data_IF_200026404179
#
_entry.id   IF_200026404179
#
_cell.length_a   1.000
_cell.length_b   1.000
_cell.length_c   1.000
_cell.angle_alpha   90.00
_cell.angle_beta   90.00
_cell.angle_gamma   90.00
#
_symmetry.space_group_name_H-M   'P 1'
#
loop_
_entity.id
_entity.type
_entity.pdbx_description
1 polymer ?
#
# COMPACT_ATOMS: atom_id res chain seq x y z
N UNK A 1 24.51 -22.32 8.25
CA UNK A 1 24.13 -21.14 7.29
C UNK A 1 25.81 -20.50 7.50
N UNK A 2 25.74 -19.60 6.06
CA UNK A 2 27.46 -19.03 5.87
C UNK A 2 26.86 -17.93 6.85
N UNK A 3 27.84 -16.74 7.90
CA UNK A 3 28.04 -15.70 8.30
C UNK A 3 28.25 -14.30 7.75
N UNK A 4 27.63 -14.55 6.02
CA UNK A 4 27.92 -13.87 4.69
C UNK A 4 26.91 -12.88 5.08
N UNK A 5 27.21 -11.34 4.71
CA UNK A 5 26.37 -10.34 4.19
C UNK A 5 26.39 -10.37 2.79
N UNK A 6 25.25 -9.80 1.68
CA UNK A 6 24.94 -9.25 0.34
C UNK A 6 25.42 -7.84 0.17
N UNK A 7 26.91 -8.13 -0.16
CA UNK A 7 27.09 -6.28 -0.80
C UNK A 7 26.26 -5.96 -1.78
N UNK A 8 25.75 -4.36 -1.90
CA UNK A 8 25.10 -3.80 -2.88
C UNK A 8 25.67 -2.57 -3.10
N UNK A 9 25.35 -2.18 -4.34
CA UNK A 9 25.52 -1.29 -5.00
C UNK A 9 24.90 -0.01 -4.90
N UNK A 10 24.88 1.62 -5.47
CA UNK A 10 24.29 2.22 -4.78
C UNK A 10 22.64 2.41 -5.34
N UNK A 11 22.55 2.06 -6.41
CA UNK A 11 21.17 0.89 -6.64
C UNK A 11 20.57 0.50 -6.37
N UNK A 12 21.24 -0.12 -5.33
CA UNK A 12 20.32 -1.27 -4.30
C UNK A 12 20.87 -2.98 -5.20
N UNK A 13 21.58 -2.72 -6.22
CA UNK A 13 21.67 -4.62 -7.13
C UNK A 13 22.47 -4.86 -6.21
N UNK A 14 22.51 -6.21 -5.77
CA UNK A 14 23.97 -7.24 -5.25
C UNK A 14 24.99 -7.36 -6.28
N UNK A 15 26.08 -6.76 -5.80
CA UNK A 15 27.30 -6.52 -6.31
C UNK A 15 28.29 -7.59 -5.74
N UNK A 16 28.19 -7.73 -4.77
CA UNK A 16 29.00 -8.73 -4.04
C UNK A 16 28.53 -9.38 -2.52
N UNK A 17 29.56 -10.48 -1.67
CA UNK A 17 29.38 -11.00 -0.74
C UNK A 17 30.53 -10.33 0.19
N UNK A 18 30.41 -10.55 1.72
CA UNK A 18 31.09 -10.18 2.43
C UNK A 18 30.78 -11.24 3.88
N UNK A 19 32.07 -11.06 4.64
CA UNK A 19 31.79 -11.79 5.92
C UNK A 19 31.20 -10.95 6.78
N UNK A 20 30.02 -11.38 7.78
CA UNK A 20 29.45 -10.43 8.74
C UNK A 20 30.31 -10.04 9.66
N UNK A 21 31.18 -11.21 9.83
CA UNK A 21 31.95 -10.73 11.18
C UNK A 21 33.17 -9.42 10.81
N UNK A 22 33.54 -9.31 9.84
CA UNK A 22 34.46 -8.50 9.49
C UNK A 22 33.74 -7.13 8.86
N UNK A 23 32.82 -6.98 8.14
CA UNK A 23 31.74 -6.13 7.12
C UNK A 23 31.41 -4.86 8.48
N UNK A 24 31.46 -4.79 9.45
CA UNK A 24 30.73 -3.98 10.09
C UNK A 24 32.03 -2.95 10.97
N UNK A 25 32.85 -2.19 9.95
CA UNK A 25 33.67 -1.28 10.33
C UNK A 25 33.60 -0.06 10.56
N UNK A 26 34.76 1.47 10.25
CA UNK A 26 34.34 2.77 9.89
C UNK A 26 33.95 2.80 8.62
N UNK A 27 33.89 2.02 7.71
CA UNK A 27 33.92 2.45 6.48
C UNK A 27 32.53 1.20 5.77
N UNK A 28 32.08 0.79 6.57
CA UNK A 28 31.08 -0.21 6.37
C UNK A 28 30.13 -0.31 4.55
N UNK A 29 30.65 -1.05 3.88
CA UNK A 29 29.87 -0.65 2.71
C UNK A 29 28.67 -1.15 2.84
N UNK A 30 27.83 -0.71 1.57
CA UNK A 30 26.31 -0.67 1.41
C UNK A 30 25.84 -2.23 1.45
N UNK A 31 25.35 -3.13 2.44
CA UNK A 31 24.78 -4.15 2.08
C UNK A 31 23.12 -4.73 2.49
N UNK A 32 22.99 -6.01 1.82
CA UNK A 32 21.26 -5.89 2.48
C UNK A 32 21.24 -6.51 3.95
N UNK A 33 20.00 -6.19 5.07
CA UNK A 33 19.69 -6.45 6.09
C UNK A 33 18.04 -6.68 6.02
N UNK A 34 17.79 -7.23 6.84
CA UNK A 34 15.89 -6.69 7.19
C UNK A 34 15.95 -6.44 8.68
N UNK A 35 14.82 -5.94 8.85
CA UNK A 35 13.96 -5.30 10.33
C UNK A 35 12.94 -5.86 10.30
N UNK A 36 12.47 -6.62 11.50
CA UNK A 36 11.00 -7.23 11.58
C UNK A 36 10.09 -6.64 13.18
N UNK A 37 9.20 -6.46 12.72
CA UNK A 37 8.15 -6.16 14.38
C UNK A 37 6.84 -7.16 14.53
N UNK A 38 7.20 -8.00 15.74
CA UNK A 38 6.28 -8.99 16.00
C UNK A 38 5.82 -7.91 17.11
N UNK A 39 4.22 -8.81 16.56
CA UNK A 39 3.08 -8.15 17.12
C UNK A 39 2.41 -9.16 17.95
N UNK A 40 1.51 -9.08 19.15
CA UNK A 40 0.80 -10.10 19.29
C UNK A 40 0.00 -10.37 18.45
N UNK A 41 -1.12 -11.55 18.28
CA UNK A 41 -2.36 -11.70 17.04
C UNK A 41 -3.50 -11.00 17.36
N UNK A 42 -3.89 -9.66 18.26
CA UNK A 42 -4.31 -8.85 17.95
C UNK A 42 -4.20 -7.57 17.03
N UNK A 43 -2.62 -7.06 17.30
CA UNK A 43 -1.85 -5.91 16.69
C UNK A 43 -1.42 -5.14 17.34
N UNK A 44 -2.33 -5.67 18.98
CA UNK A 44 -2.35 -4.12 19.60
C UNK A 44 -0.73 -3.81 20.83
N UNK A 45 0.08 -4.94 20.72
CA UNK A 45 1.00 -4.99 21.27
C UNK A 45 2.13 -5.84 20.40
N UNK A 46 3.38 -5.05 20.64
CA UNK A 46 4.24 -4.81 19.75
C UNK A 46 5.99 -5.57 20.56
N UNK A 47 6.54 -6.53 20.69
CA UNK A 47 7.39 -7.12 20.99
C UNK A 47 8.89 -6.32 21.01
N UNK A 48 9.31 -5.54 22.03
CA UNK A 48 10.66 -5.21 21.70
C UNK A 48 11.77 -6.29 22.62
N UNK A 49 12.95 -5.66 22.08
CA UNK A 49 13.67 -7.18 22.37
C UNK A 49 15.12 -5.80 23.03
N UNK A 50 15.88 -6.17 24.24
CA UNK A 50 16.86 -5.56 24.10
C UNK A 50 18.35 -6.99 23.74
N UNK A 51 19.20 -6.09 23.08
CA UNK A 51 19.92 -6.75 22.23
C UNK A 51 21.42 -7.25 23.17
N UNK A 52 22.00 -8.15 23.13
CA UNK A 52 22.59 -8.97 24.47
C UNK A 52 23.94 -7.85 24.34
N UNK A 53 24.63 -7.95 25.05
CA UNK A 53 26.05 -7.44 26.18
C UNK A 53 26.85 -7.54 24.91
N UNK A 54 27.09 -8.97 24.45
CA UNK A 54 28.15 -9.34 23.66
C UNK A 54 27.91 -8.96 22.45
N UNK A 55 26.72 -8.04 21.77
CA UNK A 55 27.12 -7.95 20.65
C UNK A 55 27.91 -6.75 20.29
N UNK A 56 28.40 -7.01 19.04
CA UNK A 56 29.83 -5.84 18.53
C UNK A 56 28.83 -4.75 17.92
N UNK A 57 27.47 -4.78 17.19
CA UNK A 57 27.16 -3.60 17.07
C UNK A 57 25.85 -3.19 18.48
N UNK A 58 25.94 -1.49 18.75
CA UNK A 58 24.74 -0.90 19.74
C UNK A 58 24.37 -2.21 20.60
N UNK A 59 25.45 -3.19 21.87
CA UNK A 59 25.43 -3.28 22.84
C UNK A 59 24.61 -3.16 23.63
N UNK A 60 23.39 -3.87 24.54
CA UNK A 60 22.37 -3.64 25.64
C UNK A 60 21.16 -2.34 25.10
N UNK A 61 21.06 -2.13 24.22
CA UNK A 61 20.25 -1.37 23.31
C UNK A 61 18.98 -1.83 23.22
N UNK A 62 17.49 -0.81 23.69
CA UNK A 62 16.53 -1.59 23.00
C UNK A 62 15.96 -1.28 21.40
N UNK A 63 15.54 -2.28 21.03
CA UNK A 63 15.11 -2.30 19.69
C UNK A 63 13.62 -2.95 19.24
N UNK A 64 13.50 -2.79 17.79
CA UNK A 64 12.11 -3.43 17.45
C UNK A 64 12.76 -5.28 17.19
N UNK A 65 11.61 -5.57 17.36
CA UNK A 65 11.75 -7.56 17.95
C UNK A 65 12.95 -8.26 16.92
N UNK A 66 12.98 -7.96 15.83
CA UNK A 66 14.43 -8.73 15.53
C UNK A 66 14.93 -8.29 14.21
N UNK A 67 16.56 -8.15 13.93
CA UNK A 67 17.04 -7.36 12.92
C UNK A 67 17.87 -8.54 12.48
N UNK A 68 18.82 -9.00 11.40
CA UNK A 68 19.52 -9.28 10.40
C UNK A 68 19.81 -9.35 8.95
N UNK A 69 20.67 -10.67 8.45
CA UNK A 69 21.22 -10.48 7.21
C UNK A 69 20.92 -11.51 6.32
N UNK A 70 19.83 -11.29 5.71
CA UNK A 70 19.25 -12.67 4.89
C UNK A 70 20.97 -13.35 4.31
N UNK A 71 20.78 -14.82 4.60
CA UNK A 71 21.97 -15.28 3.59
C UNK A 71 21.99 -15.18 2.34
N UNK A 72 23.40 -14.97 1.72
CA UNK A 72 23.40 -15.33 -0.17
C UNK A 72 22.38 -16.24 -0.66
N UNK A 73 21.31 -15.78 -1.61
CA UNK A 73 20.37 -16.18 -1.90
C UNK A 73 19.37 -17.34 -1.69
N UNK A 74 18.52 -16.58 -0.20
CA UNK A 74 17.93 -17.07 0.66
C UNK A 74 16.89 -15.82 0.37
N UNK A 75 15.47 -16.56 0.24
CA UNK A 75 14.57 -15.12 0.30
C UNK A 75 14.14 -14.82 1.98
N UNK A 76 14.57 -13.34 2.31
CA UNK A 76 14.18 -12.67 2.97
C UNK A 76 13.45 -12.60 4.02
N UNK A 77 12.02 -13.26 3.66
CA UNK A 77 11.43 -13.93 4.48
C UNK A 77 11.01 -15.02 5.46
N UNK A 78 12.57 -16.48 4.32
CA UNK A 78 13.09 -17.40 5.43
C UNK A 78 13.92 -16.89 6.11
N UNK A 79 14.66 -16.08 5.78
CA UNK A 79 15.53 -15.62 6.57
C UNK A 79 14.93 -14.81 7.69
N UNK A 80 14.24 -14.33 7.85
CA UNK A 80 13.06 -13.99 9.19
C UNK A 80 13.17 -14.54 9.98
N UNK A 81 12.10 -15.47 9.12
CA UNK A 81 11.49 -16.70 9.81
C UNK A 81 12.46 -17.54 10.63
N UNK A 82 13.68 -17.61 10.69
CA UNK A 82 14.53 -18.73 10.94
C UNK A 82 15.37 -17.75 11.90
N UNK A 83 15.83 -16.27 11.88
CA UNK A 83 16.48 -15.26 12.33
C UNK A 83 15.73 -15.09 13.64
N UNK A 84 14.37 -15.16 13.72
CA UNK A 84 12.70 -14.96 14.66
C UNK A 84 13.12 -16.13 15.56
N UNK A 85 13.25 -17.56 15.05
CA UNK A 85 13.41 -18.61 15.64
C UNK A 85 14.78 -18.96 16.46
N UNK A 86 16.02 -18.48 16.01
CA UNK A 86 17.41 -18.86 16.91
C UNK A 86 16.87 -17.65 17.59
N UNK A 87 16.66 -16.26 17.33
CA UNK A 87 16.78 -15.16 18.68
C UNK A 87 16.23 -15.47 19.55
N UNK A 88 14.61 -15.85 19.18
CA UNK A 88 13.25 -15.43 20.26
C UNK A 88 12.92 -16.83 20.70
N UNK A 89 13.58 -18.12 20.00
CA UNK A 89 12.46 -19.36 20.11
C UNK A 89 11.34 -19.74 19.95
N UNK A 90 10.94 -19.04 18.98
CA UNK A 90 9.20 -18.93 18.85
C UNK A 90 9.41 -19.16 17.19
N UNK A 91 7.83 -19.00 16.76
CA UNK A 91 7.45 -19.32 14.89
C UNK A 91 6.65 -18.45 14.91
N UNK A 92 6.62 -17.22 13.75
CA UNK A 92 6.02 -16.72 13.77
C UNK A 92 4.79 -16.67 12.35
N UNK A 93 3.91 -15.82 12.72
CA UNK A 93 3.25 -15.50 11.18
C UNK A 93 4.11 -15.43 9.84
N UNK A 94 3.19 -15.93 8.56
CA UNK A 94 4.47 -15.37 7.30
C UNK A 94 4.72 -13.97 7.75
N UNK A 95 5.93 -13.49 7.74
CA UNK A 95 6.45 -11.89 7.68
C UNK A 95 5.79 -11.38 6.22
N UNK A 96 5.02 -9.78 6.99
CA UNK A 96 4.57 -9.38 6.12
C UNK A 96 5.39 -7.67 6.04
N UNK A 97 5.85 -7.53 4.52
CA UNK A 97 6.23 -6.38 4.01
C UNK A 97 5.91 -4.80 4.38
N UNK A 98 6.25 -4.13 5.02
CA UNK A 98 5.72 -2.65 5.29
C UNK A 98 6.48 -1.84 5.24
N UNK A 99 7.76 -1.62 4.97
CA UNK A 99 8.69 -0.63 4.74
C UNK A 99 9.64 -1.34 3.56
N UNK A 100 9.43 -1.78 2.31
CA UNK A 100 10.07 -1.97 1.13
C UNK A 100 11.59 -1.40 0.98
N UNK A 101 11.35 0.23 1.00
CA UNK A 101 12.49 1.05 0.17
C UNK A 101 13.32 1.33 1.70
N UNK A 102 12.98 0.83 2.92
CA UNK A 102 13.86 1.26 4.22
C UNK A 102 15.36 1.34 3.93
N UNK A 103 16.13 2.32 4.03
CA UNK A 103 17.48 2.29 3.74
C UNK A 103 18.07 3.79 4.93
N UNK A 104 19.16 2.82 5.62
CA UNK A 104 19.59 3.69 6.80
C UNK A 104 21.60 4.13 6.45
N UNK A 105 21.84 4.80 7.21
CA UNK A 105 23.19 4.63 7.77
C UNK A 105 23.34 5.31 9.01
N UNK A 106 24.21 4.54 10.28
CA UNK A 106 24.58 4.53 11.35
C UNK A 106 25.03 4.60 12.24
N UNK A 107 26.55 5.22 12.91
CA UNK A 107 27.24 5.25 13.14
C UNK A 107 27.16 5.37 15.11
N UNK A 108 28.18 4.29 15.40
CA UNK A 108 28.66 4.44 17.32
C UNK A 108 29.60 5.22 16.92
N UNK A 109 29.72 5.75 18.58
CA UNK A 109 30.73 6.84 18.94
C UNK A 109 32.21 5.87 18.66
N UNK A 110 32.22 4.68 19.07
CA UNK A 110 34.08 4.17 18.69
C UNK A 110 34.25 4.05 17.39
N UNK A 111 33.21 4.44 15.90
CA UNK A 111 33.47 4.53 14.85
C UNK A 111 32.75 3.24 14.05
N UNK A 112 32.21 2.18 14.41
CA UNK A 112 31.48 1.40 13.80
C UNK A 112 30.01 2.08 13.06
N UNK A 113 29.90 1.39 11.73
CA UNK A 113 28.86 1.97 10.86
C UNK A 113 27.62 0.47 10.57
N UNK A 114 26.58 0.94 10.51
CA UNK A 114 25.60 0.21 9.78
C UNK A 114 25.31 0.79 8.74
N UNK A 115 24.74 0.43 7.47
CA UNK A 115 25.24 0.87 6.57
C UNK A 115 23.88 -0.13 5.42
N UNK A 116 22.51 0.25 5.08
CA UNK A 116 22.24 -1.12 5.12
C UNK A 116 20.93 -0.79 3.85
N UNK A 117 20.75 -1.36 3.15
CA UNK A 117 18.98 -1.52 2.55
C UNK A 117 18.96 -2.46 3.63
N UNK A 118 17.88 -2.46 4.55
CA UNK A 118 16.99 -3.14 5.43
C UNK A 118 15.51 -2.82 4.77
N UNK A 119 14.93 -3.46 4.48
CA UNK A 119 13.25 -3.48 3.94
C UNK A 119 12.87 -4.06 5.74
N UNK A 120 11.41 -3.49 6.06
CA UNK A 120 10.90 -3.57 6.96
C UNK A 120 9.83 -4.80 6.82
N UNK A 121 9.52 -5.64 7.78
CA UNK A 121 8.38 -6.70 7.94
C UNK A 121 7.95 -6.46 9.35
N UNK A 122 6.17 -7.28 9.12
CA UNK A 122 5.53 -7.17 10.70
C UNK A 122 5.01 -8.60 10.62
N UNK A 123 5.03 -8.81 11.51
CA UNK A 123 4.19 -10.49 12.07
C UNK A 123 3.70 -10.87 13.33
N UNK A 124 3.33 -11.85 13.60
CA UNK A 124 2.26 -12.36 14.62
C UNK A 124 3.68 -13.15 15.19
N UNK A 125 3.13 -13.47 16.85
CA UNK A 125 3.39 -14.47 17.36
C UNK A 125 3.00 -14.48 18.64
N UNK A 126 1.90 -15.70 18.43
CA UNK A 126 1.50 -16.49 19.97
C UNK A 126 2.22 -16.75 21.24
N UNK A 127 2.94 -17.15 20.76
CA UNK A 127 4.21 -18.03 21.74
C UNK A 127 4.63 -17.16 22.28
N UNK A 128 4.98 -17.47 24.33
CA UNK A 128 6.27 -16.81 24.50
C UNK A 128 7.65 -17.08 23.80
N UNK A 129 8.07 -15.89 24.20
CA UNK A 129 9.39 -15.89 23.23
C UNK A 129 10.76 -16.64 24.61
N UNK A 130 10.97 -17.39 23.96
CA UNK A 130 12.56 -18.30 24.64
C UNK A 130 13.58 -17.65 24.02
N UNK A 131 14.09 -16.29 24.57
CA UNK A 131 15.36 -16.03 24.06
C UNK A 131 16.78 -16.48 23.88
N UNK A 132 17.42 -16.61 22.75
CA UNK A 132 18.76 -16.94 23.04
C UNK A 132 19.31 -15.91 23.74
N UNK A 133 20.06 -16.08 24.83
CA UNK A 133 20.99 -14.80 25.44
C UNK A 133 22.17 -14.28 24.50
N UNK A 134 22.53 -15.40 24.01
CA UNK A 134 23.94 -15.06 22.91
C UNK A 134 23.31 -13.55 22.63
N UNK A 135 21.82 -13.48 21.64
CA UNK A 135 21.39 -12.62 21.38
C UNK A 135 20.54 -11.16 21.84
N UNK A 136 19.71 -11.68 22.73
CA UNK A 136 19.02 -10.91 23.00
C UNK A 136 19.06 -11.03 24.76
N UNK A 137 19.24 -10.15 25.44
CA UNK A 137 19.71 -9.88 27.14
C UNK A 137 18.32 -9.30 27.60
N UNK A 138 16.84 -9.20 27.00
CA UNK A 138 15.55 -9.39 27.84
C UNK A 138 14.35 -8.70 26.44
N UNK A 139 13.50 -9.21 26.72
CA UNK A 139 12.38 -8.26 26.05
C UNK A 139 10.58 -8.16 26.95
N UNK A 140 10.04 -7.14 26.29
CA UNK A 140 8.78 -6.70 26.72
C UNK A 140 7.83 -6.71 25.45
N UNK A 141 6.79 -6.43 25.86
CA UNK A 141 5.63 -6.20 25.45
C UNK A 141 5.40 -4.56 25.75
N UNK A 142 4.86 -3.75 24.50
CA UNK A 142 4.32 -2.59 24.91
C UNK A 142 3.32 -2.45 23.66
N UNK A 143 1.91 -1.29 24.52
CA UNK A 143 1.09 -1.15 23.11
C UNK A 143 1.82 -0.51 21.96
N UNK A 144 1.46 -0.60 20.94
CA UNK A 144 2.04 0.34 19.97
C UNK A 144 1.68 1.17 19.59
N UNK A 145 0.58 1.80 20.08
CA UNK A 145 0.54 3.46 20.43
C UNK A 145 1.31 4.14 21.36
N UNK A 146 1.71 3.21 22.24
CA UNK A 146 2.73 3.80 23.62
C UNK A 146 4.15 4.08 22.79
N UNK A 147 4.74 3.11 21.73
CA UNK A 147 5.65 2.67 21.71
C UNK A 147 6.33 3.93 20.21
N UNK A 148 5.06 4.42 19.70
CA UNK A 148 4.90 5.65 18.90
C UNK A 148 5.02 6.86 19.53
N UNK A 149 4.08 7.17 20.15
CA UNK A 149 3.98 8.24 21.23
C UNK A 149 5.29 8.49 21.78
N UNK A 150 6.38 7.66 22.33
CA UNK A 150 7.45 7.73 23.33
C UNK A 150 8.68 7.71 22.01
N UNK A 151 8.72 7.10 21.29
CA UNK A 151 9.67 7.25 20.46
C UNK A 151 9.54 8.14 19.69
N UNK A 152 8.62 8.86 19.16
CA UNK A 152 8.72 10.25 18.48
C UNK A 152 8.39 11.25 19.06
N UNK A 153 8.03 11.44 20.15
CA UNK A 153 8.27 12.43 21.50
C UNK A 153 9.61 12.18 22.27
N UNK A 154 10.74 11.22 21.59
CA UNK A 154 12.14 10.69 22.09
C UNK A 154 12.43 11.03 23.97
N UNK A 155 11.47 10.96 24.29
CA UNK A 155 11.23 10.08 25.61
C UNK A 155 11.83 8.29 25.78
N UNK A 156 11.53 7.25 24.87
CA UNK A 156 12.35 5.93 24.71
C UNK A 156 13.28 6.19 23.90
N UNK A 157 14.48 5.99 25.12
CA UNK A 157 15.79 5.52 23.79
C UNK A 157 15.44 3.87 22.98
N UNK A 158 15.83 3.89 21.95
CA UNK A 158 15.83 2.84 21.11
C UNK A 158 17.08 2.94 20.24
N UNK A 159 17.33 1.78 19.28
CA UNK A 159 18.07 2.30 18.22
C UNK A 159 17.93 2.98 17.21
N UNK A 160 18.97 3.42 16.16
CA UNK A 160 18.45 4.38 15.48
C UNK A 160 18.07 4.06 14.63
N UNK A 161 17.59 2.85 14.21
CA UNK A 161 16.80 2.40 13.19
C UNK A 161 15.79 1.73 13.23
N UNK A 162 15.42 1.73 14.73
CA UNK A 162 13.76 1.50 15.33
C UNK A 162 13.09 3.10 15.61
N UNK A 163 13.54 3.79 15.87
CA UNK A 163 13.85 5.30 15.25
C UNK A 163 13.15 5.81 14.45
N UNK A 164 13.60 5.49 13.49
CA UNK A 164 13.49 6.08 12.02
C UNK A 164 11.85 5.43 11.44
N UNK A 165 12.21 3.71 12.04
CA UNK A 165 10.86 3.34 10.97
C UNK A 165 9.71 3.41 11.98
N UNK A 166 9.57 3.38 12.94
CA UNK A 166 8.36 3.81 14.06
C UNK A 166 8.14 5.37 13.34
N UNK A 167 8.95 6.26 12.94
CA UNK A 167 8.42 7.78 12.51
C UNK A 167 7.50 7.37 10.97
N UNK A 168 7.84 6.21 10.07
CA UNK A 168 7.42 5.54 8.95
C UNK A 168 6.18 5.15 9.11
N UNK A 169 6.44 3.90 9.98
CA UNK A 169 5.26 3.05 10.52
C UNK A 169 4.51 3.22 10.60
N UNK A 170 4.21 4.62 11.80
CA UNK A 170 3.16 5.55 12.70
C UNK A 170 2.44 6.25 11.36
N UNK A 171 2.86 6.57 10.42
CA UNK A 171 2.28 7.26 9.32
C UNK A 171 0.89 6.42 8.48
N UNK A 172 1.07 4.98 8.63
CA UNK A 172 0.75 3.65 7.84
C UNK A 172 -0.71 3.54 8.90
N UNK A 173 -1.67 4.01 8.30
CA UNK A 173 -3.35 3.94 8.93
C UNK A 173 -3.58 3.34 9.23
N UNK A 174 -2.90 1.58 9.36
CA UNK A 174 -3.83 0.48 9.80
C UNK A 174 -3.37 -0.90 10.86
N UNK A 175 -2.17 -0.01 11.68
CA UNK A 175 -1.70 -1.10 13.18
C UNK A 175 -2.31 -1.08 14.17
N UNK A 176 -3.83 -0.46 14.08
CA UNK A 176 -4.84 -0.55 15.64
C UNK A 176 -5.60 -1.27 15.68
N UNK A 177 -6.61 -1.43 14.09
CA UNK A 177 -7.91 -1.93 14.40
C UNK A 177 -7.27 -3.81 14.16
N UNK A 178 -7.91 -3.97 15.67
CA UNK A 178 -8.27 -5.67 16.12
C UNK A 178 -9.32 -6.46 15.33
N UNK A 179 -9.08 -6.05 13.55
CA UNK A 179 -10.02 -6.62 12.79
C UNK A 179 -9.84 -7.60 12.33
N UNK A 180 -10.25 -8.97 12.20
CA UNK A 180 -9.53 -10.25 11.77
C UNK A 180 -9.68 -10.32 10.06
N UNK A 181 -8.63 -9.82 9.38
CA UNK A 181 -8.42 -10.74 8.29
C UNK A 181 -6.94 -10.13 8.06
N UNK A 182 -5.64 -11.18 8.25
CA UNK A 182 -4.26 -11.24 7.93
C UNK A 182 -4.22 -11.78 6.13
N UNK A 183 -3.78 -10.75 5.02
CA UNK A 183 -4.14 -10.58 4.08
C UNK A 183 -2.63 -11.79 3.72
N UNK A 184 -2.40 -12.93 3.16
CA UNK A 184 -1.06 -13.17 3.10
C UNK A 184 -0.25 -12.41 1.91
N UNK A 185 1.23 -12.16 1.84
CA UNK A 185 2.19 -12.07 0.64
C UNK A 185 2.78 -13.00 0.19
N UNK A 186 3.14 -13.07 -0.93
CA UNK A 186 3.76 -14.72 -0.96
C UNK A 186 5.06 -14.60 -1.30
N UNK A 187 6.33 -15.02 -1.21
CA UNK A 187 7.57 -14.97 -1.35
C UNK A 187 7.97 -14.95 -2.86
N UNK A 188 8.71 -13.62 -3.01
CA UNK A 188 9.37 -13.88 -4.46
C UNK A 188 9.26 -14.82 -5.58
N UNK A 189 8.44 -15.08 -6.00
CA UNK A 189 7.93 -15.26 -7.71
C UNK A 189 7.32 -13.56 -7.74
N UNK A 190 8.00 -13.03 -8.60
CA UNK A 190 6.98 -11.61 -9.31
C UNK A 190 5.42 -11.70 -9.18
N UNK A 191 4.82 -11.17 -8.09
CA UNK A 191 3.41 -11.09 -8.00
C UNK A 191 2.80 -10.65 -8.90
N UNK A 192 2.32 -11.20 -9.68
CA UNK A 192 2.03 -11.23 -10.72
C UNK A 192 0.65 -10.52 -11.06
N UNK A 193 0.60 -8.93 -10.95
CA UNK A 193 -0.50 -8.08 -10.95
C UNK A 193 -1.66 -8.64 -12.12
N UNK A 194 -2.80 -8.83 -12.13
CA UNK A 194 -3.82 -9.33 -12.86
C UNK A 194 -4.42 -8.14 -13.00
N UNK A 195 -4.94 -8.15 -14.15
CA UNK A 195 -5.95 -6.89 -14.62
C UNK A 195 -7.04 -7.35 -15.31
N UNK A 196 -8.06 -7.46 -15.09
CA UNK A 196 -9.86 -7.12 -15.45
C UNK A 196 -10.29 -5.97 -16.02
N UNK A 197 -10.55 -6.15 -17.62
CA UNK A 197 -10.92 -5.14 -17.92
C UNK A 197 -12.60 -5.05 -18.24
N UNK A 198 -13.74 -4.42 -17.84
CA UNK A 198 -15.15 -4.51 -18.41
C UNK A 198 -15.34 -3.28 -19.54
N UNK A 199 -16.24 -3.58 -19.99
CA UNK A 199 -16.37 -2.63 -20.97
C UNK A 199 -18.01 -2.60 -21.32
N UNK A 200 -18.51 -1.16 -21.65
CA UNK A 200 -19.40 -0.11 -21.62
C UNK A 200 -20.04 0.55 -22.57
N UNK A 201 -20.76 0.64 -22.88
CA UNK A 201 -20.97 1.95 -24.07
C UNK A 201 -22.73 2.62 -23.34
N UNK A 202 -22.36 4.18 -23.71
CA UNK A 202 -23.66 4.44 -23.20
C UNK A 202 -23.88 5.88 -24.43
N UNK A 203 -25.72 6.21 -24.55
CA UNK A 203 -25.54 7.37 -25.34
C UNK A 203 -26.14 8.48 -24.10
N UNK A 204 -25.30 9.69 -24.14
CA UNK A 204 -25.78 10.91 -23.20
C UNK A 204 -25.04 12.32 -23.85
N UNK A 205 -26.22 13.31 -23.58
CA UNK A 205 -25.53 14.78 -24.01
C UNK A 205 -24.78 14.92 -23.02
N UNK A 206 -24.28 16.12 -22.90
CA UNK A 206 -23.59 16.72 -22.35
C UNK A 206 -23.43 18.27 -23.09
N UNK A 207 -23.05 19.31 -22.10
CA UNK A 207 -22.65 20.98 -22.21
C UNK A 207 -21.13 21.50 -21.13
N UNK A 208 -20.79 21.86 -22.08
CA UNK A 208 -19.67 22.76 -21.50
C UNK A 208 -19.53 24.24 -21.57
N UNK A 209 -20.44 25.17 -20.84
CA UNK A 209 -20.73 26.67 -21.08
C UNK A 209 -18.86 27.34 -20.54
N UNK A 210 -18.54 26.78 -20.28
CA UNK A 210 -16.86 27.19 -19.54
C UNK A 210 -15.92 27.30 -20.84
N UNK A 211 -15.78 26.48 -21.69
CA UNK A 211 -15.24 25.96 -22.97
C UNK A 211 -15.62 27.11 -24.45
N UNK A 212 -14.93 27.59 -24.93
CA UNK A 212 -14.88 27.93 -26.28
C UNK A 212 -15.91 27.16 -27.20
N UNK A 213 -16.19 26.92 -28.64
CA UNK A 213 -16.04 26.28 -29.34
C UNK A 213 -17.48 25.55 -29.29
N UNK A 214 -17.74 24.25 -30.10
CA UNK A 214 -19.20 23.66 -30.07
C UNK A 214 -19.93 23.22 -29.16
N UNK A 215 -18.98 22.97 -27.46
CA UNK A 215 -19.48 21.91 -26.90
C UNK A 215 -20.55 23.10 -25.60
N UNK A 216 -20.26 24.41 -25.75
CA UNK A 216 -21.21 25.11 -25.48
C UNK A 216 -22.92 25.21 -25.70
N UNK A 217 -22.76 24.00 -26.42
CA UNK A 217 -24.57 24.35 -26.99
C UNK A 217 -24.62 22.54 -26.10
N UNK A 218 -25.71 22.23 -25.90
CA UNK A 218 -26.65 20.76 -25.64
C UNK A 218 -25.86 19.79 -26.72
N UNK A 219 -25.61 18.88 -26.90
CA UNK A 219 -25.34 18.26 -27.93
C UNK A 219 -25.38 16.35 -27.25
N UNK A 220 -25.54 15.62 -27.82
CA UNK A 220 -25.47 13.71 -27.80
C UNK A 220 -24.23 13.46 -28.45
N UNK A 221 -23.30 12.71 -27.34
CA UNK A 221 -22.66 11.91 -28.00
C UNK A 221 -22.72 10.40 -27.50
N UNK A 222 -21.57 9.25 -28.48
CA UNK A 222 -22.12 7.62 -27.34
C UNK A 222 -20.79 8.15 -27.48
N UNK A 223 -20.40 7.24 -26.29
CA UNK A 223 -19.64 7.55 -24.86
C UNK A 223 -19.48 5.86 -24.80
N UNK A 224 -17.62 5.37 -25.34
CA UNK A 224 -17.64 3.99 -24.44
C UNK A 224 -16.99 4.01 -23.72
N UNK A 225 -16.79 3.27 -22.47
CA UNK A 225 -15.91 3.00 -21.25
C UNK A 225 -14.99 1.71 -21.31
N UNK A 226 -13.96 1.95 -20.89
CA UNK A 226 -12.60 0.64 -20.83
C UNK A 226 -12.47 1.00 -19.16
N UNK A 227 -12.72 -0.07 -18.33
CA UNK A 227 -13.13 0.18 -16.39
C UNK A 227 -11.77 -1.23 -16.46
N UNK A 228 -10.60 -1.12 -16.08
CA UNK A 228 -9.37 -1.97 -15.87
C UNK A 228 -9.17 -1.68 -14.41
N UNK A 229 -9.34 -2.95 -13.60
CA UNK A 229 -9.27 -2.82 -11.96
C UNK A 229 -7.88 -4.12 -12.33
N UNK A 230 -6.86 -3.88 -11.35
CA UNK A 230 -5.88 -4.46 -10.97
C UNK A 230 -5.84 -5.16 -9.49
N UNK A 231 -5.23 -6.15 -9.30
CA UNK A 231 -4.80 -6.31 -7.86
C UNK A 231 -4.26 -8.19 -7.83
N UNK A 232 -4.07 -8.73 -6.74
CA UNK A 232 -4.11 -10.00 -7.08
C UNK A 232 -5.15 -10.82 -7.17
N UNK A 233 -4.68 -12.20 -7.49
CA UNK A 233 -6.09 -13.08 -7.50
C UNK A 233 -6.45 -13.72 -5.94
N UNK A 234 -7.56 -14.06 -5.68
CA UNK A 234 -7.93 -14.73 -4.37
C UNK A 234 -7.97 -16.11 -4.45
N UNK A 235 -8.18 -16.45 -3.11
CA UNK A 235 -7.87 -18.06 -2.63
C UNK A 235 -9.03 -18.72 -4.16
N UNK A 236 -10.21 -18.59 -4.69
CA UNK A 236 -10.58 -18.93 -5.62
C UNK A 236 -9.80 -18.50 -7.22
N UNK A 237 -8.64 -18.12 -7.26
CA UNK A 237 -7.92 -18.44 -8.63
C UNK A 237 -8.32 -17.01 -9.66
N UNK A 238 -9.20 -15.88 -8.84
CA UNK A 238 -9.31 -14.81 -9.69
C UNK A 238 -9.66 -13.32 -9.35
N UNK A 239 -9.54 -12.70 -10.01
CA UNK A 239 -9.23 -11.34 -9.38
C UNK A 239 -10.42 -10.54 -8.40
N UNK A 240 -11.78 -10.02 -9.58
CA UNK A 240 -12.93 -9.93 -8.92
C UNK A 240 -13.84 -10.73 -9.50
N UNK A 241 -14.81 -11.52 -9.45
CA UNK A 241 -16.10 -11.69 -10.56
C UNK A 241 -16.62 -10.49 -10.99
N UNK A 242 -16.09 -10.95 -12.45
CA UNK A 242 -16.22 -9.52 -13.59
C UNK A 242 -17.30 -9.44 -14.16
N UNK A 243 -18.33 -10.72 -13.72
CA UNK A 243 -19.72 -10.55 -13.89
C UNK A 243 -20.68 -9.86 -13.23
N UNK A 244 -20.16 -10.00 -12.02
CA UNK A 244 -20.93 -8.83 -10.91
C UNK A 244 -20.35 -7.19 -10.86
N UNK A 245 -18.85 -6.97 -11.46
CA UNK A 245 -18.40 -5.80 -11.72
C UNK A 245 -19.15 -5.40 -12.97
N UNK A 246 -19.18 -6.08 -13.75
CA UNK A 246 -19.59 -5.50 -15.11
C UNK A 246 -21.46 -5.19 -15.15
N UNK A 247 -22.22 -5.95 -14.26
CA UNK A 247 -23.63 -5.90 -13.70
C UNK A 247 -23.67 -4.63 -12.85
N UNK A 248 -23.08 -4.41 -12.18
CA UNK A 248 -23.22 -3.21 -11.20
C UNK A 248 -22.72 -1.74 -12.08
N UNK A 249 -21.56 -2.23 -12.49
CA UNK A 249 -21.05 -0.73 -13.51
C UNK A 249 -22.32 -0.36 -14.39
N UNK A 250 -22.55 -1.49 -15.53
CA UNK A 250 -24.09 -0.64 -16.19
C UNK A 250 -25.05 -0.62 -15.43
N UNK A 251 -25.29 -1.34 -14.82
CA UNK A 251 -26.85 -0.66 -14.13
C UNK A 251 -26.61 0.84 -13.49
N UNK A 252 -25.72 1.14 -13.05
CA UNK A 252 -25.27 2.13 -12.79
C UNK A 252 -25.01 3.35 -13.70
N UNK A 253 -24.50 3.24 -15.05
CA UNK A 253 -24.77 4.01 -15.44
C UNK A 253 -25.82 4.01 -16.61
N UNK A 254 -26.73 2.55 -16.77
CA UNK A 254 -28.08 2.89 -17.14
C UNK A 254 -28.57 3.59 -16.35
N UNK A 255 -28.63 3.71 -14.91
CA UNK A 255 -29.69 4.44 -14.12
C UNK A 255 -28.95 5.65 -13.82
N UNK A 256 -27.93 6.79 -13.94
CA UNK A 256 -27.72 7.71 -13.55
C UNK A 256 -27.09 8.54 -15.00
N UNK A 257 -26.61 7.71 -16.24
CA UNK A 257 -26.05 8.79 -17.70
C UNK A 257 -26.77 8.36 -18.92
N UNK A 258 -26.87 7.03 -19.22
CA UNK A 258 -27.56 6.70 -20.22
C UNK A 258 -28.60 6.76 -20.55
N UNK A 259 -28.99 7.04 -21.70
CA UNK A 259 -30.51 8.36 -22.33
C UNK A 259 -30.51 9.59 -21.28
N UNK A 260 -29.85 10.08 -21.54
CA UNK A 260 -29.70 11.29 -19.97
C UNK A 260 -29.12 12.46 -20.77
N UNK A 261 -28.73 13.24 -19.84
CA UNK A 261 -27.72 14.73 -19.98
C UNK A 261 -26.92 14.78 -18.93
N UNK A 262 -25.74 15.24 -18.68
CA UNK A 262 -24.74 15.67 -17.80
C UNK A 262 -24.76 17.07 -17.93
N UNK A 263 -24.52 17.42 -16.71
CA UNK A 263 -24.58 18.49 -16.69
C UNK A 263 -23.49 19.51 -15.55
N UNK A 264 -22.92 20.12 -15.52
CA UNK A 264 -22.91 21.11 -14.08
C UNK A 264 -23.91 21.89 -13.36
N UNK A 265 -24.06 21.40 -11.70
CA UNK A 265 -24.50 21.97 -11.26
C UNK A 265 -25.40 23.45 -11.40
N UNK A 266 -24.21 23.85 -12.04
CA UNK A 266 -24.91 25.91 -11.97
C UNK A 266 -25.04 25.98 -13.16
N UNK A 267 -25.25 24.92 -14.32
CA UNK A 267 -25.79 25.19 -15.72
C UNK A 267 -27.54 25.92 -15.49
N UNK A 268 -27.35 26.78 -16.44
CA UNK A 268 -29.01 27.31 -16.65
C UNK A 268 -29.83 26.49 -17.05
N UNK A 269 -29.91 25.37 -17.79
CA UNK A 269 -30.40 24.18 -18.39
C UNK A 269 -31.24 23.73 -17.37
N UNK A 270 -30.41 23.80 -15.81
CA UNK A 270 -30.68 22.35 -14.90
C UNK A 270 -31.91 22.56 -14.47
N UNK A 271 -32.47 24.01 -14.07
CA UNK A 271 -33.86 24.18 -13.93
C UNK A 271 -34.83 23.58 -14.41
N UNK A 272 -34.88 23.85 -16.01
CA UNK A 272 -35.73 23.48 -16.75
C UNK A 272 -35.91 21.56 -17.15
N UNK A 273 -34.85 21.28 -17.16
CA UNK A 273 -34.91 19.66 -17.93
C UNK A 273 -34.98 19.36 -16.37
N UNK A 274 -34.90 19.75 -15.23
CA UNK A 274 -35.53 19.05 -14.00
C UNK A 274 -37.50 19.35 -13.99
N UNK A 275 -38.31 20.31 -14.22
CA UNK A 275 -38.98 20.49 -14.20
C UNK A 275 -39.88 19.48 -15.07
N UNK A 276 -38.92 19.17 -16.67
CA UNK A 276 -39.91 18.22 -17.41
C UNK A 276 -39.55 17.21 -17.15
N UNK A 277 -38.48 16.77 -15.79
CA UNK A 277 -38.53 15.50 -15.67
C UNK A 277 -37.24 14.60 -16.38
N UNK A 278 -36.80 15.40 -17.30
CA UNK A 278 -35.81 14.60 -17.94
C UNK A 278 -34.69 14.32 -17.18
N UNK A 279 -34.40 13.08 -17.55
CA UNK A 279 -32.63 12.76 -16.85
C UNK A 279 -31.79 12.99 -16.85
N UNK A 280 -31.11 13.56 -15.64
CA UNK A 280 -29.73 13.96 -16.17
C UNK A 280 -29.56 14.03 -14.75
N UNK A 281 -27.67 13.84 -14.81
CA UNK A 281 -26.50 13.47 -13.78
C UNK A 281 -26.13 15.17 -13.59
N UNK A 282 -26.14 15.39 -12.43
CA UNK A 282 -25.63 17.02 -12.27
C UNK A 282 -24.06 16.81 -11.81
N UNK A 283 -23.03 17.22 -12.35
CA UNK A 283 -21.70 17.20 -11.83
C UNK A 283 -21.16 18.73 -10.71
N UNK A 284 -20.52 17.89 -10.10
CA UNK A 284 -19.74 19.47 -9.09
C UNK A 284 -20.82 18.85 -7.75
N UNK A 285 -22.43 18.77 -7.37
CA UNK A 285 -23.11 18.57 -6.80
C UNK A 285 -22.90 17.74 -5.15
N UNK A 286 -23.03 16.76 -5.76
CA UNK A 286 -22.99 15.31 -4.67
C UNK A 286 -22.08 13.87 -5.29
N UNK A 287 -22.08 13.09 -4.16
CA UNK A 287 -21.09 11.85 -4.80
C UNK A 287 -22.17 11.24 -5.59
N UNK A 288 -20.94 10.47 -6.56
CA UNK A 288 -19.39 10.63 -6.49
C UNK A 288 -19.01 11.76 -7.08
N UNK A 289 -19.38 12.83 -7.91
CA UNK A 289 -19.02 14.12 -8.66
C UNK A 289 -18.78 15.44 -7.98
N UNK A 290 -18.80 15.44 -6.37
CA UNK A 290 -18.59 16.35 -5.73
C UNK A 290 -16.92 16.92 -5.65
N UNK A 291 -17.16 18.39 -6.54
CA UNK A 291 -15.68 18.62 -6.71
C UNK A 291 -15.19 18.37 -8.69
N UNK A 292 -15.90 17.57 -8.99
CA UNK A 292 -15.55 17.56 -10.23
C UNK A 292 -17.19 18.52 -11.35
N UNK A 293 -16.84 19.78 -11.47
CA UNK A 293 -17.94 20.84 -11.80
C UNK A 293 -18.36 20.74 -13.34
N UNK A 294 -17.43 19.99 -14.20
CA UNK A 294 -18.18 20.28 -15.63
C UNK A 294 -18.29 18.77 -15.85
N UNK A 295 -18.75 18.15 -16.73
CA UNK A 295 -18.47 16.55 -17.58
C UNK A 295 -17.44 16.62 -18.44
N UNK A 296 -16.72 17.03 -18.01
CA UNK A 296 -15.53 16.97 -19.42
C UNK A 296 -15.50 15.26 -19.61
N UNK A 297 -14.59 14.79 -20.66
CA UNK A 297 -14.37 13.62 -20.63
C UNK A 297 -13.39 13.03 -19.51
N UNK A 298 -12.34 13.90 -19.07
CA UNK A 298 -11.34 13.75 -17.91
C UNK A 298 -12.20 13.80 -16.68
N UNK A 299 -12.99 14.57 -16.78
CA UNK A 299 -14.26 14.40 -15.31
C UNK A 299 -15.08 12.92 -15.13
N UNK A 300 -15.57 12.70 -16.28
CA UNK A 300 -16.58 11.58 -16.71
C UNK A 300 -15.34 10.09 -16.35
N UNK A 301 -14.25 10.61 -16.50
CA UNK A 301 -13.69 9.17 -16.29
C UNK A 301 -13.03 9.44 -14.85
N UNK A 302 -12.98 10.20 -13.89
CA UNK A 302 -12.46 10.16 -12.78
C UNK A 302 -13.94 10.06 -12.11
N UNK A 303 -14.91 10.37 -13.05
CA UNK A 303 -16.50 10.17 -11.87
C UNK A 303 -16.45 8.58 -11.99
N UNK A 304 -16.92 7.62 -13.33
CA UNK A 304 -16.52 6.31 -13.44
C UNK A 304 -15.21 5.14 -12.73
N UNK A 305 -14.10 6.17 -12.25
CA UNK A 305 -13.32 5.67 -11.34
C UNK A 305 -13.60 5.94 -9.87
N UNK A 306 -14.38 7.04 -9.27
CA UNK A 306 -15.24 6.80 -7.76
C UNK A 306 -16.00 6.02 -7.52
N UNK A 307 -16.98 5.80 -9.22
CA UNK A 307 -17.96 5.02 -8.60
C UNK A 307 -17.53 3.07 -8.89
N UNK A 308 -16.48 3.22 -9.47
CA UNK A 308 -15.58 1.34 -9.35
C UNK A 308 -15.31 1.56 -7.95
N UNK A 309 -14.44 2.62 -7.73
CA UNK A 309 -14.25 2.29 -6.39
C UNK A 309 -14.71 2.16 -5.48
N UNK A 310 -16.02 2.86 -5.41
CA UNK A 310 -17.14 2.66 -4.48
C UNK A 310 -18.02 0.76 -4.39
N UNK A 311 -17.65 0.82 -5.78
CA UNK A 311 -18.06 -1.18 -5.86
C UNK A 311 -17.19 -2.18 -5.51
N UNK A 312 -15.64 -1.80 -5.48
CA UNK A 312 -15.15 -2.26 -5.27
C UNK A 312 -15.20 -2.44 -3.36
N UNK A 313 -14.92 -1.19 -2.82
CA UNK A 313 -15.17 -1.21 -1.08
C UNK A 313 -16.71 -1.99 -0.90
N UNK A 314 -18.05 -1.61 -1.48
CA UNK A 314 -18.85 -2.40 -0.89
C UNK A 314 -18.85 -3.87 -1.56
N UNK A 315 -18.41 -4.30 -2.27
CA UNK A 315 -18.32 -6.01 -2.60
C UNK A 315 -16.83 -6.38 -1.69
N UNK A 316 -16.04 -5.63 -0.88
CA UNK A 316 -15.35 -6.36 -0.21
C UNK A 316 -14.14 -7.03 -1.01
N UNK A 317 -13.75 -5.71 -2.03
CA UNK A 317 -12.46 -6.38 -2.76
C UNK A 317 -11.32 -5.53 -2.63
N UNK A 318 -10.61 -5.59 -1.26
CA UNK A 318 -9.57 -5.31 -0.41
C UNK A 318 -8.57 -5.16 -1.04
N UNK A 319 -8.00 -6.16 -1.81
CA UNK A 319 -6.67 -6.18 -2.83
C UNK A 319 -6.69 -5.91 -4.47
N UNK A 320 -8.35 -4.64 -4.56
CA UNK A 320 -8.78 -4.77 -5.90
C UNK A 320 -8.72 -3.13 -6.13
N UNK A 321 -8.02 -2.46 -6.79
CA UNK A 321 -7.65 -1.04 -7.49
C UNK A 321 -8.02 -1.06 -8.64
N UNK A 322 -8.76 0.33 -8.84
CA UNK A 322 -9.13 0.98 -10.03
C UNK A 322 -7.69 1.44 -10.39
N UNK A 323 -7.18 0.72 -11.78
CA UNK A 323 -5.83 0.72 -12.14
C UNK A 323 -6.17 2.12 -13.48
N UNK A 324 -7.41 1.43 -14.30
CA UNK A 324 -7.11 2.70 -15.67
C UNK A 324 -8.81 2.76 -15.82
N UNK A 325 -9.16 3.77 -16.08
CA UNK A 325 -10.48 4.04 -16.75
C UNK A 325 -10.18 4.68 -18.11
N UNK A 326 -10.97 4.37 -19.38
CA UNK A 326 -10.28 4.92 -20.29
C UNK A 326 -11.88 5.06 -20.69
N UNK A 327 -12.23 6.66 -21.30
CA UNK A 327 -13.74 7.15 -21.63
C UNK A 327 -13.31 7.77 -22.90
N UNK A 328 -14.32 7.41 -23.64
CA UNK A 328 -14.42 8.05 -25.38
C UNK A 328 -15.65 8.31 -26.00
N UNK A 329 -15.69 9.57 -25.81
CA UNK A 329 -16.86 10.48 -26.59
C UNK A 329 -17.20 10.40 -27.88
N UNK A 330 -16.15 10.50 -28.55
CA UNK A 330 -16.29 9.70 -30.62
C UNK A 330 -15.00 8.79 -30.37
N UNK A 331 -15.33 8.43 -31.75
CA UNK A 331 -13.70 7.38 -32.37
C UNK A 331 -12.93 7.56 -32.09
N UNK A 332 -12.87 8.84 -32.05
CA UNK A 332 -11.27 9.80 -32.33
C UNK A 332 -10.68 10.65 -31.47
N UNK A 333 -11.88 11.02 -30.29
CA UNK A 333 -11.59 11.77 -28.83
C UNK A 333 -11.70 10.57 -27.67
N UNK A 334 -10.37 10.47 -26.79
CA UNK A 334 -10.53 9.91 -25.48
C UNK A 334 -9.63 10.39 -24.32
N UNK A 335 -9.72 9.80 -22.73
CA UNK A 335 -9.37 10.49 -21.94
C UNK A 335 -8.98 9.34 -21.12
N UNK A 336 -7.69 9.18 -20.95
CA UNK A 336 -7.35 8.15 -19.86
C UNK A 336 -7.12 8.60 -18.74
N UNK A 337 -7.52 8.20 -17.55
CA UNK A 337 -6.95 8.55 -15.83
C UNK A 337 -6.21 6.79 -15.58
N UNK A 338 -5.08 6.74 -15.12
CA UNK A 338 -4.04 5.63 -15.08
C UNK A 338 -3.53 5.72 -13.11
N UNK A 339 -3.57 4.81 -12.68
CA UNK A 339 -2.97 4.84 -11.47
C UNK A 339 -4.04 5.65 -10.26
N UNK A 340 -5.23 5.42 -10.04
CA UNK A 340 -6.14 5.94 -9.13
C UNK A 340 -5.51 6.05 -7.92
N UNK A 341 -5.29 7.27 -6.97
CA UNK A 341 -5.22 7.03 -5.79
C UNK A 341 -6.31 6.74 -4.98
N UNK A 342 -5.33 5.34 -4.03
CA UNK A 342 -6.54 4.73 -3.01
C UNK A 342 -6.78 6.44 -2.23
N UNK A 343 -8.20 6.75 -2.42
CA UNK A 343 -8.34 7.79 -1.53
C UNK A 343 -8.63 6.86 -0.12
N UNK A 344 -8.18 7.82 0.50
CA UNK A 344 -8.22 7.12 2.12
C UNK A 344 -9.35 7.85 2.36
N UNK A 345 -10.14 7.34 2.71
CA UNK A 345 -11.47 8.12 3.46
C UNK A 345 -11.47 7.83 4.90
#
# INVERSE_FOLDING_TARGET
MTDDVVLLDDAGRACGIAPKATVHDDNTPLHLAFSCYLFDPSYRFVLLTQRAWSKRTWPGIWSNSCCGHPPPGVDISEAIIERVHYELGVQMSSPQLALPDFRYRAAMENGVVENEVCPVYVGTIAEVPTPNPDEVAGYRWLPWTQLCDEVLADTRAVSPWCKLQVAKLAQIRNLHSGSRELVPFEASGRATTRTVTVRHNFETAHRLPILGGKCVNLHGHSWWTEITVAGALNEQGILVDFGILKARLRDWIDANLDHGAMLGHADPLVPALLAERSKLFRFGLDAPSHGLEWPTVENVSELLARVTAGFIAEAGWSNVTVHRVKVTETHVNAAELTEWPSLSA
#
